data_IF_860827927023
#
_entry.id   IF_860827927023
#
_cell.length_a   1.000
_cell.length_b   1.000
_cell.length_c   1.000
_cell.angle_alpha   90.00
_cell.angle_beta   90.00
_cell.angle_gamma   90.00
#
_symmetry.space_group_name_H-M   'P 1'
#
loop_
_entity.id
_entity.type
_entity.pdbx_description
1 polymer ?
#
# COMPACT_ATOMS: atom_id res chain seq x y z
N UNK A 1 4.49 6.41 9.75
CA UNK A 1 4.02 5.98 9.02
C UNK A 1 4.32 4.50 9.51
N UNK A 2 2.92 3.73 9.83
CA UNK A 2 2.68 2.44 10.98
C UNK A 2 2.50 0.99 10.03
N UNK A 3 1.53 1.28 8.97
CA UNK A 3 1.34 0.63 8.18
C UNK A 3 2.63 0.05 6.99
N UNK A 4 3.17 -1.54 6.97
CA UNK A 4 4.04 -1.47 6.02
C UNK A 4 3.21 -2.99 5.07
N UNK A 5 4.34 -2.99 4.21
CA UNK A 5 4.20 -3.90 3.34
C UNK A 5 5.45 -4.74 3.39
N UNK A 6 5.76 -6.21 3.58
CA UNK A 6 6.84 -6.92 3.66
C UNK A 6 6.77 -8.21 2.75
N UNK A 7 7.87 -8.69 2.15
CA UNK A 7 7.98 -9.55 1.06
C UNK A 7 9.39 -10.00 1.29
N UNK A 8 8.98 -11.51 0.60
CA UNK A 8 10.79 -11.97 0.33
C UNK A 8 11.36 -11.62 -0.58
N UNK A 9 12.46 -11.73 -0.54
CA UNK A 9 13.17 -11.24 -1.87
C UNK A 9 12.88 -11.33 -3.25
N UNK A 10 12.38 -12.40 -3.33
CA UNK A 10 11.92 -13.24 -4.69
C UNK A 10 10.23 -12.52 -5.17
N UNK A 11 10.05 -12.40 -4.06
CA UNK A 11 8.27 -11.31 -4.70
C UNK A 11 8.43 -9.77 -4.51
N UNK A 12 9.40 -9.68 -3.51
CA UNK A 12 9.59 -8.19 -3.56
C UNK A 12 10.54 -7.83 -4.89
N UNK A 13 11.06 -8.89 -5.40
CA UNK A 13 11.62 -8.52 -6.79
C UNK A 13 10.78 -8.45 -7.96
N UNK A 14 9.59 -9.10 -8.15
CA UNK A 14 8.33 -8.56 -8.41
C UNK A 14 7.44 -7.11 -8.04
N UNK A 15 7.86 -6.72 -7.36
CA UNK A 15 7.06 -5.09 -7.12
C UNK A 15 7.37 -3.79 -8.27
N UNK A 16 6.30 -3.30 -8.66
CA UNK A 16 6.03 -2.84 -9.96
C UNK A 16 6.06 -1.51 -9.27
N UNK A 17 5.05 -1.60 -8.18
CA UNK A 17 4.08 -0.28 -8.05
C UNK A 17 4.19 -0.39 -6.05
N UNK A 18 3.80 1.17 -5.89
CA UNK A 18 3.60 1.45 -4.32
C UNK A 18 2.75 2.48 -4.46
N UNK A 19 1.65 2.04 -3.34
CA UNK A 19 0.60 3.43 -3.12
C UNK A 19 0.42 3.52 -1.88
N UNK A 20 0.66 4.86 -1.59
CA UNK A 20 -0.49 5.57 -0.41
C UNK A 20 -1.71 5.95 -0.94
N UNK A 21 -2.76 5.73 -0.05
CA UNK A 21 -3.87 6.05 -0.81
C UNK A 21 -4.40 7.71 0.23
N UNK A 22 -3.28 8.55 0.25
CA UNK A 22 -3.75 9.84 1.29
C UNK A 22 -5.30 10.33 0.80
N UNK A 23 -5.32 10.51 -0.27
CA UNK A 23 -6.83 10.87 -0.49
C UNK A 23 -7.96 10.57 -0.10
N UNK A 24 -8.18 9.19 0.25
CA UNK A 24 -9.42 8.31 1.05
C UNK A 24 -9.24 9.50 2.48
N UNK A 25 -8.45 9.82 2.99
CA UNK A 25 -8.87 10.64 4.34
C UNK A 25 -9.33 11.39 4.37
N UNK A 26 -10.00 12.12 3.23
CA UNK A 26 -10.72 13.15 2.65
C UNK A 26 -12.13 12.58 2.39
N UNK A 27 -12.69 11.51 2.63
CA UNK A 27 -13.72 10.85 2.59
C UNK A 27 -14.70 11.17 4.21
N UNK A 28 -16.40 11.49 3.89
CA UNK A 28 -17.31 11.78 4.91
C UNK A 28 -16.71 11.49 6.28
N UNK A 29 -16.57 9.86 6.08
CA UNK A 29 -16.38 9.04 7.36
C UNK A 29 -15.49 8.32 6.96
N UNK A 30 -13.83 9.04 6.91
CA UNK A 30 -12.88 7.84 6.88
C UNK A 30 -12.49 7.06 7.79
N UNK A 31 -11.70 5.25 7.78
CA UNK A 31 -10.83 5.04 8.68
C UNK A 31 -9.49 5.71 9.08
N UNK A 32 -8.94 5.30 10.21
CA UNK A 32 -7.92 6.04 10.76
C UNK A 32 -6.72 5.99 9.96
N UNK A 33 -6.80 4.72 9.67
CA UNK A 33 -5.56 4.40 8.24
C UNK A 33 -6.23 4.66 7.05
N UNK A 34 -4.90 4.55 6.11
CA UNK A 34 -5.24 4.86 4.63
C UNK A 34 -4.71 3.41 4.28
N UNK A 35 -5.11 2.78 3.05
CA UNK A 35 -4.92 2.18 2.02
C UNK A 35 -3.24 1.85 1.64
N UNK A 36 -2.77 1.11 1.82
CA UNK A 36 -1.70 0.65 1.17
C UNK A 36 -1.53 -0.67 0.18
N UNK A 37 -1.48 -0.12 -1.14
CA UNK A 37 -1.34 -1.27 -2.47
C UNK A 37 0.09 -1.37 -2.86
N UNK A 38 0.24 -2.54 -2.89
CA UNK A 38 1.97 -2.61 -3.65
C UNK A 38 0.99 -3.81 -4.95
N UNK A 39 1.44 -3.23 -6.26
CA UNK A 39 1.76 -3.87 -7.41
C UNK A 39 2.72 -5.36 -7.78
N UNK A 40 2.25 -5.94 -8.37
CA UNK A 40 3.51 -7.27 -8.95
C UNK A 40 3.49 -7.96 -10.05
N UNK A 41 4.45 -7.91 -10.79
CA UNK A 41 4.20 -8.63 -12.11
C UNK A 41 4.53 -10.12 -11.84
N UNK A 42 4.00 -10.62 -12.41
CA UNK A 42 3.74 -12.24 -12.41
C UNK A 42 3.44 -12.73 -13.61
#
# INVERSE_FOLDING_TARGET
RLDHMWATKDVAALAVAHHVHEPCRNWTRPSDHVPLVTEFDI
#
